data_IF_262027366194
#
_entry.id   IF_262027366194
#
_cell.length_a   1.000
_cell.length_b   1.000
_cell.length_c   1.000
_cell.angle_alpha   90.00
_cell.angle_beta   90.00
_cell.angle_gamma   90.00
#
_symmetry.space_group_name_H-M   'P 1'
#
loop_
_entity.id
_entity.type
_entity.pdbx_description
1 polymer ?
#
# COMPACT_ATOMS: atom_id res chain seq x y z
N UNK A 1 -10.53 20.09 9.63
CA UNK A 1 -10.45 19.06 10.27
C UNK A 1 -8.78 18.31 9.66
N UNK A 2 -8.24 18.19 10.74
CA UNK A 2 -6.66 17.33 9.77
C UNK A 2 -7.36 15.57 10.03
N UNK A 3 -7.31 14.90 9.08
CA UNK A 3 -7.19 13.42 8.99
C UNK A 3 -5.82 13.10 8.43
N UNK A 4 -5.30 12.00 9.57
CA UNK A 4 -4.01 11.42 8.72
C UNK A 4 -3.91 10.05 9.06
N UNK A 5 -3.33 9.03 7.95
CA UNK A 5 -3.00 7.81 7.95
C UNK A 5 -1.58 7.80 8.07
N UNK A 6 -1.09 7.69 9.13
CA UNK A 6 0.90 7.97 9.22
C UNK A 6 1.17 6.57 9.17
N UNK A 7 1.27 6.26 7.73
CA UNK A 7 2.56 5.26 7.58
C UNK A 7 3.92 5.18 8.08
N UNK A 8 4.95 4.26 7.70
CA UNK A 8 6.05 4.21 8.04
C UNK A 8 6.76 4.97 7.39
N UNK A 9 6.89 5.12 5.91
CA UNK A 9 7.60 6.43 5.20
C UNK A 9 6.93 7.40 4.97
N UNK A 10 5.60 7.29 4.55
CA UNK A 10 4.18 8.33 4.39
C UNK A 10 3.45 8.65 5.13
N UNK A 11 2.92 9.88 5.20
CA UNK A 11 1.93 10.31 6.02
C UNK A 11 1.00 10.71 5.10
N UNK A 12 -0.49 10.38 5.06
CA UNK A 12 -1.51 10.41 3.68
C UNK A 12 -2.66 11.55 4.83
N UNK A 13 -2.83 12.64 4.56
CA UNK A 13 -3.26 13.52 5.00
C UNK A 13 -4.38 14.53 4.15
N UNK A 14 -5.65 14.70 4.38
CA UNK A 14 -6.62 14.89 4.32
C UNK A 14 -6.91 16.34 5.85
N UNK A 15 -6.95 17.96 4.39
CA UNK A 15 -7.53 19.24 5.57
C UNK A 15 -8.59 19.65 4.89
N UNK A 16 -9.90 19.18 5.65
CA UNK A 16 -11.21 19.68 5.18
C UNK A 16 -11.70 20.85 5.71
N UNK A 17 -10.73 21.59 6.11
CA UNK A 17 -10.83 23.27 6.01
C UNK A 17 -10.54 23.94 5.29
N UNK A 18 -9.79 23.17 4.36
CA UNK A 18 -8.87 23.92 2.85
C UNK A 18 -9.56 22.79 1.67
N UNK A 19 -10.08 21.64 1.85
CA UNK A 19 -10.28 20.83 1.09
C UNK A 19 -8.82 20.14 0.60
N UNK A 20 -7.96 19.95 1.14
CA UNK A 20 -6.66 19.44 0.19
C UNK A 20 -6.21 18.29 0.80
N UNK A 21 -5.73 17.14 -0.33
CA UNK A 21 -4.58 16.16 0.19
C UNK A 21 -3.52 16.89 -0.36
N UNK A 22 -2.56 15.67 1.02
CA UNK A 22 -1.54 15.95 1.04
C UNK A 22 -0.68 14.66 1.63
N UNK A 23 0.68 14.97 0.64
CA UNK A 23 1.67 13.29 1.31
C UNK A 23 2.54 14.09 1.58
N UNK A 24 3.78 13.21 2.95
CA UNK A 24 4.94 13.89 3.27
C UNK A 24 5.76 12.84 3.88
N UNK A 25 7.13 12.54 3.74
CA UNK A 25 7.30 11.50 4.43
C UNK A 25 7.18 11.83 6.29
N UNK A 26 6.89 11.05 6.16
CA UNK A 26 6.42 10.37 7.80
C UNK A 26 7.26 11.54 8.88
N UNK A 27 8.46 11.25 8.88
CA UNK A 27 9.45 11.81 9.16
C UNK A 27 9.57 13.39 8.92
N UNK A 28 8.67 14.15 8.50
CA UNK A 28 8.38 15.73 8.16
C UNK A 28 7.11 16.04 8.70
N UNK A 29 6.40 15.10 9.75
CA UNK A 29 5.44 15.41 10.83
C UNK A 29 5.72 16.39 11.88
N UNK A 30 5.65 17.63 11.72
CA UNK A 30 5.41 18.62 12.62
C UNK A 30 5.78 18.01 14.01
N UNK A 31 6.71 17.96 15.17
CA UNK A 31 6.63 18.22 16.62
C UNK A 31 5.44 18.70 17.08
N UNK A 32 4.69 17.89 18.03
CA UNK A 32 3.67 18.80 18.86
C UNK A 32 2.39 19.03 17.85
N UNK A 33 2.25 18.72 16.63
CA UNK A 33 1.17 18.74 15.67
C UNK A 33 0.46 17.09 15.75
N UNK A 34 -1.37 17.66 16.16
CA UNK A 34 -2.14 16.66 16.25
C UNK A 34 -3.29 16.38 15.17
N UNK A 35 -3.21 15.26 14.89
CA UNK A 35 -4.53 15.07 13.92
C UNK A 35 -5.80 15.05 15.01
N UNK A 36 -6.91 15.24 13.91
CA UNK A 36 -8.30 15.24 14.63
C UNK A 36 -8.73 13.58 14.32
N UNK A 37 -8.63 13.02 13.89
CA UNK A 37 -8.34 11.93 13.30
C UNK A 37 -7.11 10.77 12.76
N UNK A 38 -6.84 9.97 13.09
CA UNK A 38 -6.11 9.24 12.76
C UNK A 38 -5.86 7.52 13.09
N UNK A 39 -5.37 6.97 11.55
CA UNK A 39 -4.89 5.72 11.61
C UNK A 39 -3.00 5.55 11.49
N UNK A 40 -2.78 4.13 10.98
CA UNK A 40 -1.47 4.04 10.27
C UNK A 40 -0.78 4.10 11.70
N UNK A 41 0.36 3.09 11.36
CA UNK A 41 1.36 2.63 12.59
C UNK A 41 1.49 3.60 13.43
N UNK A 42 1.81 5.11 12.65
CA UNK A 42 2.68 6.14 13.51
C UNK A 42 2.11 7.34 14.09
N UNK A 43 0.33 6.74 14.22
CA UNK A 43 -0.37 7.84 14.47
C UNK A 43 -1.00 7.83 16.24
N UNK A 44 -0.14 6.87 16.97
CA UNK A 44 -0.31 7.01 18.62
C UNK A 44 0.45 8.21 19.15
N UNK A 45 -0.10 9.03 19.94
CA UNK A 45 0.21 10.01 20.48
C UNK A 45 0.15 11.33 19.77
N UNK A 46 0.36 11.17 18.67
CA UNK A 46 0.06 12.38 17.26
C UNK A 46 -1.97 12.46 16.59
N UNK A 47 -2.68 12.29 17.53
CA UNK A 47 -3.89 12.23 17.17
C UNK A 47 -5.30 12.12 18.26
N UNK A 48 -6.28 13.10 18.77
CA UNK A 48 -7.78 13.24 19.10
C UNK A 48 -8.03 11.73 19.11
N UNK A 49 -8.68 10.87 18.10
CA UNK A 49 -9.39 9.78 18.25
C UNK A 49 -8.07 8.89 17.11
N UNK A 50 -7.90 7.90 17.65
CA UNK A 50 -7.23 6.68 16.74
C UNK A 50 -8.23 5.84 16.56
N UNK A 51 -8.10 5.27 15.08
CA UNK A 51 -9.17 4.39 14.21
C UNK A 51 -8.03 3.39 13.86
N UNK A 52 -8.39 2.08 14.02
CA UNK A 52 -8.07 1.08 13.84
C UNK A 52 -7.50 1.01 11.95
N UNK A 53 -6.32 0.81 11.29
CA UNK A 53 -6.31 0.88 10.52
C UNK A 53 -6.73 -0.14 9.30
N UNK A 54 -7.20 -1.57 9.66
CA UNK A 54 -8.22 -2.17 8.61
C UNK A 54 -9.93 -1.80 8.60
N UNK A 55 -10.19 -0.82 9.79
CA UNK A 55 -11.43 -0.02 9.89
C UNK A 55 -10.97 1.03 8.50
N UNK A 56 -10.47 2.16 9.14
CA UNK A 56 -9.95 2.93 8.06
C UNK A 56 -10.50 2.33 6.67
N UNK A 57 -9.58 1.30 6.25
CA UNK A 57 -9.20 0.40 4.99
C UNK A 57 -10.99 -0.05 3.95
N UNK A 58 -11.51 -0.59 5.44
CA UNK A 58 -12.80 -1.17 5.03
C UNK A 58 -13.88 -0.23 4.57
N UNK A 59 -13.78 0.63 5.75
CA UNK A 59 -14.72 2.13 5.42
C UNK A 59 -14.53 2.73 4.25
N UNK A 60 -12.76 3.05 3.87
CA UNK A 60 -12.28 3.69 1.99
C UNK A 60 -12.79 2.98 1.39
N UNK A 61 -12.78 1.72 1.45
CA UNK A 61 -12.90 0.30 0.34
C UNK A 61 -14.73 0.53 -0.06
N UNK A 62 -15.40 0.99 0.89
CA UNK A 62 -17.01 0.63 0.61
C UNK A 62 -17.37 2.44 -0.05
N UNK A 63 -16.61 3.97 0.58
CA UNK A 63 -16.66 5.07 0.04
C UNK A 63 -16.36 4.78 -1.43
N UNK A 64 -15.33 4.49 -1.85
CA UNK A 64 -14.52 4.41 -3.18
C UNK A 64 -15.28 3.33 -4.41
N UNK A 65 -15.25 2.29 -3.83
CA UNK A 65 -15.85 1.29 -4.97
C UNK A 65 -17.46 1.32 -4.96
N UNK A 66 -17.52 1.38 -5.87
CA UNK A 66 -18.98 1.48 -6.30
C UNK A 66 -19.53 0.10 -7.07
N UNK A 67 -19.27 -0.95 -5.83
CA UNK A 67 -19.92 -2.19 -6.07
C UNK A 67 -19.79 -3.13 -5.06
N UNK A 68 -20.75 -4.18 -4.88
CA UNK A 68 -21.36 -4.97 -3.91
C UNK A 68 -19.94 -5.84 -3.58
N UNK A 69 -19.29 -6.32 -4.33
CA UNK A 69 -18.45 -7.64 -4.47
C UNK A 69 -16.58 -6.72 -4.72
N UNK A 70 -16.10 -7.25 -3.84
CA UNK A 70 -14.67 -6.67 -4.52
C UNK A 70 -13.82 -7.35 -3.63
N UNK A 71 -12.38 -7.38 -4.01
CA UNK A 71 -11.04 -7.47 -3.30
C UNK A 71 -10.35 -6.09 -3.17
N UNK A 72 -9.85 -5.50 -1.88
CA UNK A 72 -9.14 -4.41 -1.84
C UNK A 72 -7.97 -4.84 -1.20
N UNK A 73 -6.65 -4.85 -1.88
CA UNK A 73 -5.25 -4.89 -1.26
C UNK A 73 -4.87 -3.51 -0.82
N UNK A 74 -4.36 -3.29 0.10
CA UNK A 74 -3.00 -1.86 0.34
C UNK A 74 -2.20 -2.80 0.73
N UNK A 75 -1.07 -2.02 -0.09
CA UNK A 75 0.18 -2.40 -0.08
C UNK A 75 1.07 -1.42 0.57
N UNK A 76 1.50 -1.62 1.71
CA UNK A 76 2.42 -0.57 2.35
C UNK A 76 3.74 -0.75 2.58
N UNK A 77 4.45 0.59 3.31
CA UNK A 77 5.64 0.23 3.35
C UNK A 77 6.17 -1.41 3.91
N UNK A 78 5.28 -1.78 4.94
CA UNK A 78 6.17 -2.22 6.05
C UNK A 78 4.96 -3.77 5.91
N UNK A 79 3.70 -3.85 5.56
CA UNK A 79 2.31 -4.57 5.54
C UNK A 79 1.98 -4.59 4.30
N UNK A 80 0.80 -5.45 3.99
CA UNK A 80 0.11 -5.72 2.83
C UNK A 80 -1.08 -6.06 3.93
N UNK A 81 -2.17 -5.53 3.31
CA UNK A 81 -3.96 -5.69 4.12
C UNK A 81 -4.99 -6.09 3.09
N UNK A 82 -5.42 -6.87 3.36
CA UNK A 82 -6.86 -6.79 2.21
C UNK A 82 -7.84 -7.17 3.06
N UNK A 83 -8.76 -6.57 2.48
CA UNK A 83 -10.31 -6.44 2.67
C UNK A 83 -11.27 -7.30 1.70
N UNK A 84 -12.37 -7.61 2.14
CA UNK A 84 -13.17 -8.61 1.18
C UNK A 84 -14.55 -8.17 1.27
N UNK A 85 -15.28 -7.73 0.27
CA UNK A 85 -17.18 -7.74 0.24
C UNK A 85 -17.37 -8.58 -0.54
N UNK A 86 -18.69 -8.79 -0.14
CA UNK A 86 -19.44 -10.03 -1.06
C UNK A 86 -21.25 -9.28 -0.98
N UNK A 87 -21.28 -8.81 -1.60
CA UNK A 87 -23.11 -8.80 -1.98
C UNK A 87 -23.31 -7.75 -1.00
N UNK A 88 -22.60 -6.76 -0.74
CA UNK A 88 -22.48 -5.54 -0.26
C UNK A 88 -22.05 -6.08 1.71
N UNK A 89 -21.34 -7.00 1.39
CA UNK A 89 -21.69 -7.33 2.99
C UNK A 89 -19.82 -7.47 3.12
N UNK A 90 -19.63 -7.28 4.41
CA UNK A 90 -17.92 -7.66 4.78
C UNK A 90 -17.89 -8.82 5.20
N UNK A 91 -16.84 -9.54 4.44
CA UNK A 91 -16.58 -11.20 4.42
C UNK A 91 -15.51 -11.23 5.28
N UNK A 92 -14.49 -10.12 4.89
CA UNK A 92 -13.27 -10.56 6.58
C UNK A 92 -11.62 -9.65 5.68
N UNK A 93 -10.79 -9.83 6.72
CA UNK A 93 -9.53 -8.98 6.03
C UNK A 93 -8.35 -9.96 6.32
N UNK A 94 -7.55 -10.04 5.42
CA UNK A 94 -6.12 -11.30 5.90
C UNK A 94 -5.19 -9.64 5.96
N UNK A 95 -3.94 -9.79 6.70
CA UNK A 95 -2.92 -8.96 7.13
C UNK A 95 -1.28 -9.56 7.40
N UNK A 96 -0.76 -9.65 6.15
CA UNK A 96 0.68 -10.20 6.06
C UNK A 96 1.63 -8.70 6.77
N UNK A 97 2.14 -9.25 8.17
CA UNK A 97 3.17 -8.02 8.64
C UNK A 97 4.66 -8.44 8.53
N UNK A 98 5.44 -7.23 8.58
CA UNK A 98 6.79 -7.06 8.78
C UNK A 98 7.79 -7.48 7.71
N UNK A 99 8.22 -9.19 7.71
CA UNK A 99 9.26 -9.25 7.01
C UNK A 99 8.68 -9.40 5.37
N UNK A 100 7.54 -11.00 5.23
CA UNK A 100 6.92 -11.38 4.16
C UNK A 100 6.20 -9.91 3.18
N UNK A 101 5.93 -8.55 4.21
CA UNK A 101 5.58 -7.50 3.21
C UNK A 101 6.45 -5.91 3.22
N UNK A 102 7.42 -5.94 3.60
CA UNK A 102 7.64 -4.96 3.14
C UNK A 102 8.66 -4.35 1.73
N UNK A 103 7.22 -4.85 1.06
CA UNK A 103 7.61 -5.08 -0.73
C UNK A 103 7.93 -2.92 -0.89
N UNK A 104 6.79 -2.42 -0.32
CA UNK A 104 6.60 -1.04 -0.37
C UNK A 104 8.21 -0.26 -0.59
N UNK A 105 8.57 -0.64 0.92
CA UNK A 105 10.33 -0.42 1.03
C UNK A 105 11.10 -0.64 0.27
N UNK A 106 10.81 -2.27 -0.14
CA UNK A 106 11.89 -2.84 -0.65
C UNK A 106 12.19 -2.09 -2.35
N UNK A 107 11.08 -1.84 -2.87
CA UNK A 107 10.75 -1.22 -4.12
C UNK A 107 11.70 0.24 -3.75
N UNK A 108 10.89 0.85 -3.68
CA UNK A 108 11.36 2.17 -2.81
C UNK A 108 13.07 1.98 -2.56
N UNK A 109 13.46 1.43 -2.13
CA UNK A 109 14.90 1.31 -1.48
C UNK A 109 16.18 1.14 -3.27
N UNK A 110 15.39 -0.31 -3.69
CA UNK A 110 15.86 -0.69 -5.02
C UNK A 110 15.68 0.45 -6.07
N UNK A 111 14.61 1.40 -6.56
CA UNK A 111 14.39 2.45 -7.41
C UNK A 111 15.62 3.43 -6.93
N UNK A 112 15.67 3.99 -5.62
CA UNK A 112 16.62 4.81 -5.20
C UNK A 112 18.16 4.37 -5.37
N UNK A 113 18.61 2.76 -5.40
CA UNK A 113 19.85 2.64 -5.08
C UNK A 113 20.68 2.40 -6.08
N UNK A 114 19.90 1.89 -7.80
CA UNK A 114 19.90 1.68 -8.90
C UNK A 114 19.64 2.83 -9.76
N UNK A 115 18.93 3.69 -9.16
CA UNK A 115 18.82 5.30 -9.65
C UNK A 115 17.89 4.79 -10.94
N UNK A 116 16.71 4.04 -11.24
CA UNK A 116 15.79 3.47 -12.03
C UNK A 116 14.81 4.40 -11.94
N UNK A 117 14.12 4.69 -13.58
CA UNK A 117 12.97 5.00 -13.70
C UNK A 117 11.79 4.20 -14.04
N UNK A 118 10.98 3.47 -13.27
CA UNK A 118 9.99 2.23 -13.12
C UNK A 118 8.94 2.36 -14.53
N UNK A 119 9.45 3.30 -14.62
CA UNK A 119 8.00 3.46 -15.85
C UNK A 119 8.66 2.92 -17.11
N UNK A 120 10.19 3.38 -17.50
CA UNK A 120 10.41 2.74 -18.42
C UNK A 120 11.24 1.50 -18.78
N UNK A 121 10.71 0.28 -17.66
CA UNK A 121 11.18 -0.91 -17.28
C UNK A 121 9.78 -2.05 -18.29
N UNK A 122 10.40 -2.99 -18.43
CA UNK A 122 9.09 -3.97 -19.26
C UNK A 122 8.57 -4.99 -18.16
N UNK A 123 7.52 -5.33 -18.20
CA UNK A 123 7.58 -6.44 -17.11
C UNK A 123 8.21 -8.10 -17.54
N UNK A 124 8.91 -8.17 -16.38
CA UNK A 124 9.76 -9.94 -16.82
C UNK A 124 8.75 -10.47 -17.23
N UNK A 125 9.49 -11.47 -18.34
CA UNK A 125 8.56 -12.92 -18.60
C UNK A 125 8.86 -13.69 -17.21
N UNK A 126 9.84 -14.04 -16.84
CA UNK A 126 10.47 -14.42 -15.56
C UNK A 126 10.28 -13.59 -14.17
N UNK A 127 9.76 -14.78 -13.13
CA UNK A 127 9.81 -14.05 -11.64
C UNK A 127 10.73 -14.53 -10.27
N UNK A 128 11.27 -13.94 -10.24
CA UNK A 128 12.03 -14.24 -8.75
C UNK A 128 11.20 -15.38 -7.54
N UNK A 129 11.47 -16.39 -7.31
CA UNK A 129 10.87 -16.66 -5.85
C UNK A 129 11.08 -15.84 -4.51
N UNK A 130 10.25 -15.20 -5.08
CA UNK A 130 10.11 -14.27 -3.46
C UNK A 130 9.50 -15.10 -2.18
N UNK A 131 10.07 -14.94 -0.94
CA UNK A 131 9.73 -15.63 0.04
C UNK A 131 8.68 -13.98 1.05
N UNK A 132 9.72 -12.92 0.83
CA UNK A 132 9.92 -11.93 1.75
C UNK A 132 10.51 -11.00 0.71
N UNK A 133 10.54 -9.79 1.23
CA UNK A 133 11.31 -8.63 0.83
C UNK A 133 12.91 -8.64 1.07
N UNK A 134 12.89 -9.15 1.74
CA UNK A 134 14.62 -8.97 2.27
C UNK A 134 15.14 -10.34 1.72
N UNK A 135 14.61 -11.15 1.35
CA UNK A 135 15.58 -12.35 0.82
C UNK A 135 15.15 -12.41 -0.48
N UNK A 136 13.66 -11.69 -0.99
CA UNK A 136 13.90 -11.93 -2.60
C UNK A 136 15.33 -10.37 -2.73
N UNK A 137 15.44 -9.67 -2.34
CA UNK A 137 16.74 -8.59 -2.15
C UNK A 137 17.92 -9.37 -2.36
N UNK A 138 17.93 -10.59 -1.66
CA UNK A 138 19.08 -10.90 -1.79
C UNK A 138 19.26 -12.22 -3.16
N UNK A 139 18.33 -13.13 -3.41
CA UNK A 139 17.97 -13.28 -4.79
C UNK A 139 18.09 -12.05 -5.91
N UNK A 140 17.80 -11.50 -5.72
CA UNK A 140 18.06 -10.07 -6.69
C UNK A 140 19.22 -9.73 -7.01
N UNK A 141 20.15 -9.69 -6.17
CA UNK A 141 21.45 -9.42 -5.91
C UNK A 141 22.32 -10.89 -6.65
N UNK A 142 21.90 -12.10 -5.91
CA UNK A 142 22.74 -13.45 -7.15
C UNK A 142 22.33 -12.80 -8.30
N UNK A 143 20.76 -12.80 -9.01
CA UNK A 143 21.01 -12.46 -10.03
C UNK A 143 22.22 -11.18 -10.75
N UNK A 144 22.19 -10.24 -10.04
CA UNK A 144 23.18 -9.27 -10.79
C UNK A 144 24.20 -9.48 -11.27
N UNK A 145 24.65 -10.74 -9.80
CA UNK A 145 26.24 -10.93 -10.19
C UNK A 145 26.22 -12.24 -11.23
N UNK A 146 25.36 -12.69 -11.21
CA UNK A 146 25.04 -13.80 -12.68
C UNK A 146 25.60 -12.95 -14.18
N UNK A 147 25.32 -11.66 -13.60
CA UNK A 147 25.60 -10.79 -15.00
C UNK A 147 24.21 -10.25 -15.51
N UNK A 148 22.81 -10.35 -14.80
CA UNK A 148 21.45 -9.86 -15.19
C UNK A 148 21.69 -8.30 -15.09
N UNK A 149 21.31 -7.74 -15.62
CA UNK A 149 21.07 -5.98 -15.64
C UNK A 149 20.05 -5.83 -14.52
N UNK A 150 20.30 -4.82 -13.69
CA UNK A 150 19.47 -4.44 -12.51
C UNK A 150 18.26 -4.19 -13.10
N UNK A 151 17.91 -3.72 -13.82
CA UNK A 151 16.61 -3.34 -14.40
C UNK A 151 15.65 -4.69 -14.45
N UNK A 152 16.10 -5.67 -15.08
CA UNK A 152 15.72 -6.79 -15.86
C UNK A 152 15.36 -7.55 -13.91
N UNK A 153 16.63 -7.79 -13.09
CA UNK A 153 16.74 -8.37 -11.87
C UNK A 153 15.17 -7.73 -11.33
N UNK A 154 14.96 -6.13 -11.01
CA UNK A 154 14.22 -5.55 -10.58
C UNK A 154 12.85 -6.07 -10.86
N UNK A 155 12.19 -6.34 -11.96
CA UNK A 155 11.25 -6.80 -13.07
C UNK A 155 10.92 -8.15 -12.96
N UNK A 156 12.13 -8.89 -12.14
CA UNK A 156 11.97 -10.28 -12.07
C UNK A 156 11.57 -10.38 -10.58
N UNK A 157 12.10 -9.52 -9.86
CA UNK A 157 11.44 -9.29 -8.35
C UNK A 157 10.14 -8.76 -8.25
N UNK A 158 9.77 -8.05 -8.93
CA UNK A 158 8.82 -7.10 -8.65
C UNK A 158 7.72 -8.14 -9.32
N UNK A 159 7.47 -8.74 -10.11
CA UNK A 159 6.53 -9.88 -10.77
C UNK A 159 6.83 -10.75 -9.29
N UNK A 160 7.91 -10.97 -9.48
CA UNK A 160 7.39 -12.19 -7.92
C UNK A 160 6.62 -11.81 -6.97
N UNK A 161 7.13 -10.23 -6.15
CA UNK A 161 5.84 -9.71 -5.34
C UNK A 161 4.29 -9.76 -5.82
N UNK A 162 4.50 -9.22 -7.40
CA UNK A 162 3.29 -9.21 -7.63
C UNK A 162 2.11 -10.62 -7.90
N UNK A 163 2.98 -11.62 -7.80
CA UNK A 163 2.53 -13.09 -7.75
C UNK A 163 1.73 -13.27 -6.56
N UNK A 164 2.91 -12.78 -5.26
CA UNK A 164 2.69 -13.61 -3.96
C UNK A 164 1.46 -12.57 -3.56
N UNK A 165 1.23 -11.16 -4.02
CA UNK A 165 0.41 -10.59 -3.47
C UNK A 165 -1.17 -10.96 -4.12
N UNK A 166 -1.29 -11.67 -5.07
CA UNK A 166 -2.46 -12.09 -5.86
C UNK A 166 -2.54 -13.10 -5.06
N UNK A 167 -1.76 -13.97 -4.92
CA UNK A 167 -2.01 -15.50 -4.24
C UNK A 167 -2.13 -15.15 -2.56
N UNK A 168 -1.85 -14.22 -1.70
CA UNK A 168 -2.54 -13.40 -0.54
C UNK A 168 -4.08 -12.86 -0.78
N UNK A 169 -4.05 -12.65 -1.86
CA UNK A 169 -5.61 -12.16 -2.24
C UNK A 169 -6.87 -12.66 -2.69
N UNK A 170 -6.48 -14.57 -2.62
CA UNK A 170 -6.89 -15.54 -2.99
C UNK A 170 -7.26 -15.31 -4.42
N UNK A 171 -6.06 -15.24 -5.34
CA UNK A 171 -6.29 -14.99 -6.85
C UNK A 171 -7.39 -14.53 -7.56
N UNK A 172 -7.70 -13.34 -6.85
CA UNK A 172 -9.00 -12.74 -7.64
C UNK A 172 -9.12 -12.69 -8.86
N UNK A 173 -9.94 -12.85 -9.79
CA UNK A 173 -9.49 -12.39 -11.27
C UNK A 173 -9.45 -10.65 -10.97
N UNK A 174 -10.03 -9.97 -10.80
CA UNK A 174 -9.71 -8.25 -10.39
C UNK A 174 -9.56 -8.04 -8.75
N UNK A 175 -8.56 -7.20 -8.69
CA UNK A 175 -7.97 -6.31 -7.61
C UNK A 175 -7.94 -4.67 -7.27
N UNK A 176 -8.73 -4.21 -6.19
CA UNK A 176 -8.59 -3.01 -5.95
C UNK A 176 -6.80 -2.72 -5.35
N UNK A 177 -6.61 -1.93 -5.81
CA UNK A 177 -5.25 -1.77 -5.10
C UNK A 177 -5.02 -0.41 -4.49
N UNK A 178 -4.66 -0.55 -3.36
CA UNK A 178 -3.54 0.97 -2.74
C UNK A 178 -2.10 1.02 -2.26
N UNK A 179 -2.51 2.06 -1.30
CA UNK A 179 -0.83 2.10 -0.70
C UNK A 179 0.13 2.85 -1.48
N UNK A 180 1.54 2.78 -1.28
CA UNK A 180 2.44 3.54 -1.52
C UNK A 180 3.33 3.06 -3.10
N UNK A 181 2.50 1.71 -3.00
CA UNK A 181 3.30 1.22 -4.80
C UNK A 181 2.11 1.14 -5.44
N UNK A 182 0.68 1.01 -5.29
CA UNK A 182 -0.23 1.80 -6.50
C UNK A 182 -0.06 2.72 -7.80
N UNK A 183 0.97 3.71 -7.59
CA UNK A 183 1.71 4.89 -8.67
C UNK A 183 2.68 3.79 -9.71
N UNK A 184 3.35 2.76 -9.38
CA UNK A 184 4.48 2.00 -9.87
C UNK A 184 3.71 1.20 -10.78
N UNK A 185 4.16 1.95 -12.03
CA UNK A 185 3.18 1.21 -13.00
C UNK A 185 3.65 -0.28 -13.94
N UNK A 186 5.35 -0.55 -13.59
CA UNK A 186 5.66 -1.93 -13.30
C UNK A 186 5.06 -2.96 -12.40
N UNK A 187 4.95 -2.47 -11.08
CA UNK A 187 4.37 -3.13 -10.10
C UNK A 187 2.70 -3.96 -10.82
N UNK A 188 2.05 -2.68 -11.17
CA UNK A 188 0.73 -2.71 -11.77
C UNK A 188 0.52 -3.95 -12.54
N UNK A 189 1.14 -3.72 -13.71
CA UNK A 189 1.55 -4.25 -14.75
C UNK A 189 1.91 -6.18 -14.75
N UNK A 190 2.76 -5.96 -13.54
CA UNK A 190 2.97 -7.03 -12.99
C UNK A 190 2.31 -8.33 -12.59
N UNK A 191 0.90 -7.99 -12.37
CA UNK A 191 0.04 -8.41 -11.80
C UNK A 191 -0.44 -9.89 -13.02
N UNK A 192 -1.70 -10.87 -12.72
CA UNK A 192 -1.66 -12.00 -13.52
C UNK A 192 -3.17 -11.79 -13.54
N UNK A 193 -4.20 -10.40 -12.73
CA UNK A 193 -5.35 -10.64 -13.01
C UNK A 193 -5.41 -8.74 -12.91
N UNK A 194 -6.61 -8.32 -13.25
CA UNK A 194 -6.96 -7.03 -13.60
C UNK A 194 -6.98 -6.14 -12.12
N UNK A 195 -5.96 -4.97 -12.10
CA UNK A 195 -5.87 -4.13 -11.20
C UNK A 195 -6.80 -2.99 -11.19
N UNK A 196 -7.35 -2.32 -10.50
CA UNK A 196 -7.98 -1.03 -10.73
C UNK A 196 -7.20 -0.54 -9.37
N UNK A 197 -6.45 1.07 -10.03
CA UNK A 197 -5.84 1.07 -8.29
C UNK A 197 -6.11 2.74 -8.08
N UNK A 198 -6.61 2.13 -6.82
CA UNK A 198 -7.59 3.54 -5.81
C UNK A 198 -6.51 4.57 -5.13
N UNK A 199 -5.31 4.32 -5.64
CA UNK A 199 -4.29 5.61 -5.22
C UNK A 199 -4.14 5.49 -3.39
N UNK A 200 -2.98 6.64 -2.79
CA UNK A 200 -2.79 6.29 -1.86
C UNK A 200 -3.58 7.06 -0.27
N UNK A 201 -5.22 7.17 -0.63
CA UNK A 201 -5.94 7.81 0.71
C UNK A 201 -6.91 7.16 0.59
N UNK A 202 -7.18 5.77 0.67
CA UNK A 202 -8.36 4.91 1.29
C UNK A 202 -8.45 4.68 2.26
N UNK A 203 -7.29 4.79 3.11
CA UNK A 203 -7.82 4.88 5.16
C UNK A 203 -8.25 6.34 5.14
N UNK A 204 -7.48 7.42 4.61
CA UNK A 204 -7.87 8.53 4.76
C UNK A 204 -9.27 8.87 4.52
N UNK A 205 -10.17 8.50 2.94
CA UNK A 205 -11.27 8.49 3.35
C UNK A 205 -12.01 7.43 4.08
N UNK A 206 -11.50 6.21 4.11
CA UNK A 206 -12.69 5.77 5.58
C UNK A 206 -12.48 6.59 7.01
N UNK A 207 -11.73 7.54 7.22
CA UNK A 207 -11.71 8.32 8.34
C UNK A 207 -12.57 9.48 8.46
N UNK A 208 -12.93 9.61 7.23
CA UNK A 208 -14.49 10.81 7.18
C UNK A 208 -15.32 10.35 7.93
N UNK A 209 -15.77 9.29 7.69
CA UNK A 209 -16.99 8.83 8.66
C UNK A 209 -17.25 8.60 10.18
N UNK A 210 -15.71 9.04 10.73
CA UNK A 210 -15.33 9.50 12.63
C UNK A 210 -15.20 10.36 12.32
N UNK A 211 -15.56 11.57 11.14
CA UNK A 211 -15.92 13.07 11.91
C UNK A 211 -16.75 14.08 12.80
N UNK A 212 -17.16 13.05 13.07
CA UNK A 212 -18.41 13.15 14.09
C UNK A 212 -17.98 12.80 15.32
N UNK A 213 -17.15 11.98 15.39
CA UNK A 213 -17.00 11.50 16.74
C UNK A 213 -16.14 12.09 17.44
N UNK A 214 -15.87 13.39 16.93
CA UNK A 214 -15.06 14.84 17.67
C UNK A 214 -15.67 16.06 18.35
N UNK A 215 -17.48 15.48 17.96
CA UNK A 215 -18.32 16.34 18.77
C UNK A 215 -18.80 16.29 20.79
N UNK A 216 -18.16 15.67 20.98
CA UNK A 216 -18.15 15.32 22.62
C UNK A 216 -16.74 15.76 23.22
#
# INVERSE_FOLDING_TARGET
MLLADMGTQYTKIYDSLKGEYKIIRSTNWEAGKIADVACGHNCKHKTKVEINELVALAKGAQRLINKPSFVLVDVGSRDIKSVTFKDGEYIGCDWNYMCGAMAGFTIELLGNYFNINYDNIDVSNERLPIMCGVLGMGELFDRISDGISPEMAIAMFIKGLAKNIHDFAKKADMLYLSGGVCENKLFIRSFPCEVVPLGRFVQVEGLKDYANSIKE
#
